data_IF_237886766136
#
_entry.id   IF_237886766136
#
_cell.length_a   1.000
_cell.length_b   1.000
_cell.length_c   1.000
_cell.angle_alpha   90.00
_cell.angle_beta   90.00
_cell.angle_gamma   90.00
#
_symmetry.space_group_name_H-M   'P 1'
#
loop_
_entity.id
_entity.type
_entity.pdbx_description
1 polymer ?
#
# COMPACT_ATOMS: atom_id res chain seq x y z
N UNK A 1 -10.72 -5.28 58.25
CA UNK A 1 -10.73 -5.03 56.77
C UNK A 1 -11.33 -6.07 56.22
N UNK A 2 -12.19 -6.13 55.54
CA UNK A 2 -13.08 -6.67 54.65
C UNK A 2 -12.61 -7.43 53.04
N UNK A 3 -12.34 -8.16 52.92
CA UNK A 3 -11.93 -8.79 51.62
C UNK A 3 -12.84 -8.50 50.49
N UNK A 4 -12.40 -7.43 49.56
CA UNK A 4 -13.21 -6.91 48.31
C UNK A 4 -12.77 -8.28 46.81
N UNK A 5 -13.59 -8.09 46.15
CA UNK A 5 -13.44 -9.22 45.07
C UNK A 5 -12.32 -8.00 43.92
N UNK A 6 -11.11 -9.19 43.85
CA UNK A 6 -10.26 -8.10 43.34
C UNK A 6 -10.15 -7.97 41.54
N UNK A 7 -11.47 -9.20 40.44
CA UNK A 7 -11.38 -9.09 39.14
C UNK A 7 -12.61 -9.63 39.14
N UNK A 8 -13.11 -8.89 37.83
CA UNK A 8 -14.34 -9.52 37.28
C UNK A 8 -14.71 -9.28 35.97
N UNK A 9 -15.05 -9.93 34.80
CA UNK A 9 -15.27 -9.86 33.54
C UNK A 9 -16.67 -10.00 33.50
N UNK A 10 -18.04 -9.57 33.99
CA UNK A 10 -19.00 -9.85 34.21
C UNK A 10 -19.76 -9.16 33.08
N UNK A 11 -19.28 -7.81 32.88
CA UNK A 11 -19.98 -7.38 32.10
C UNK A 11 -18.80 -6.28 30.67
N UNK A 12 -18.17 -6.84 30.47
CA UNK A 12 -17.34 -6.98 29.47
C UNK A 12 -17.39 -6.82 28.39
N UNK A 13 -18.55 -8.27 28.06
CA UNK A 13 -18.73 -8.60 26.73
C UNK A 13 -20.07 -7.72 26.55
N UNK A 14 -20.93 -7.66 27.29
CA UNK A 14 -22.20 -6.58 27.15
C UNK A 14 -21.80 -5.57 26.72
N UNK A 15 -20.77 -4.53 27.13
CA UNK A 15 -20.10 -3.38 26.49
C UNK A 15 -19.56 -3.41 25.23
N UNK A 16 -18.89 -4.39 25.13
CA UNK A 16 -18.02 -4.70 23.91
C UNK A 16 -19.41 -4.65 22.32
N UNK A 17 -20.63 -5.38 23.03
CA UNK A 17 -21.37 -5.82 21.81
C UNK A 17 -22.52 -4.69 21.80
N UNK A 18 -22.56 -3.73 22.49
CA UNK A 18 -23.63 -3.04 22.68
C UNK A 18 -23.31 -1.81 21.48
N UNK A 19 -22.27 -1.72 21.05
CA UNK A 19 -21.78 -0.65 19.59
C UNK A 19 -21.20 -2.04 18.71
N UNK A 20 -21.29 -2.94 19.40
CA UNK A 20 -20.51 -4.31 18.26
C UNK A 20 -18.76 -4.10 18.00
N UNK A 21 -18.54 -4.89 18.20
CA UNK A 21 -16.50 -4.92 17.69
C UNK A 21 -17.06 -5.27 16.32
N UNK A 22 -15.87 -4.10 15.54
CA UNK A 22 -16.28 -3.72 14.16
C UNK A 22 -15.00 -4.66 13.53
N UNK A 23 -14.79 -5.35 12.40
CA UNK A 23 -13.83 -5.33 11.80
C UNK A 23 -12.99 -4.48 10.88
N UNK A 24 -11.91 -4.64 10.61
CA UNK A 24 -11.37 -3.28 10.25
C UNK A 24 -11.25 -3.06 8.48
N UNK A 25 -12.09 -2.54 7.75
CA UNK A 25 -11.94 -2.01 6.51
C UNK A 25 -10.87 -2.83 5.40
N UNK A 26 -11.74 -3.10 4.60
CA UNK A 26 -10.86 -3.70 3.37
C UNK A 26 -10.59 -2.06 2.70
N UNK A 27 -9.34 -1.70 2.50
CA UNK A 27 -9.33 -0.67 1.23
C UNK A 27 -8.19 -1.13 0.01
N UNK A 28 -8.84 -0.74 -1.12
CA UNK A 28 -8.01 -1.23 -2.18
C UNK A 28 -6.60 -0.68 -2.36
N UNK A 29 -6.25 0.38 -1.63
CA UNK A 29 -4.71 0.82 -1.25
C UNK A 29 -4.36 0.54 -0.50
N UNK A 30 -3.60 -0.05 0.32
CA UNK A 30 -2.70 0.11 1.71
C UNK A 30 -1.91 0.90 1.80
N UNK A 31 -1.69 1.18 3.30
CA UNK A 31 -0.51 1.92 4.16
C UNK A 31 0.63 1.58 3.02
N UNK A 32 1.51 2.38 2.91
CA UNK A 32 3.16 2.35 2.85
C UNK A 32 3.72 2.71 3.90
N UNK A 33 3.20 2.70 5.11
CA UNK A 33 4.13 2.80 6.44
C UNK A 33 4.98 1.65 6.66
N UNK A 34 5.93 1.57 7.22
CA UNK A 34 7.00 0.72 6.99
C UNK A 34 7.69 -0.12 5.99
N UNK A 35 7.81 0.40 4.89
CA UNK A 35 8.05 0.22 3.26
C UNK A 35 9.91 0.37 3.73
N UNK A 36 10.67 -0.17 3.15
CA UNK A 36 12.07 0.61 3.03
C UNK A 36 12.21 2.51 2.30
N UNK A 37 12.67 2.91 3.25
CA UNK A 37 12.41 4.22 2.54
C UNK A 37 13.89 4.41 1.24
N UNK A 38 14.37 3.80 1.10
CA UNK A 38 15.22 3.96 -0.39
C UNK A 38 14.07 3.43 -1.76
N UNK A 39 13.44 2.46 -0.78
CA UNK A 39 12.33 2.09 -2.59
C UNK A 39 11.45 3.27 -2.03
N UNK A 40 10.48 3.84 -1.09
CA UNK A 40 9.75 5.09 -1.61
C UNK A 40 10.32 6.01 -2.15
N UNK A 41 11.75 6.19 -1.37
CA UNK A 41 12.00 7.63 -2.86
C UNK A 41 12.19 7.30 -4.43
N UNK A 42 12.68 5.95 -4.25
CA UNK A 42 12.44 6.09 -5.79
C UNK A 42 11.15 5.59 -6.69
N UNK A 43 10.33 5.06 -5.52
CA UNK A 43 8.96 5.11 -5.96
C UNK A 43 8.38 6.63 -6.53
N UNK A 44 8.50 7.39 -5.22
CA UNK A 44 8.08 8.53 -5.47
C UNK A 44 8.76 9.39 -7.02
N UNK A 45 9.88 8.95 -6.97
CA UNK A 45 10.52 10.15 -8.51
C UNK A 45 10.41 9.20 -9.82
N UNK A 46 9.81 7.69 -9.34
CA UNK A 46 9.43 7.00 -11.02
C UNK A 46 7.85 7.92 -11.03
N UNK A 47 7.13 7.17 -10.08
CA UNK A 47 5.29 8.00 -10.45
C UNK A 47 5.51 9.97 -10.87
N UNK A 48 6.16 10.19 -10.47
CA UNK A 48 6.60 12.01 -10.75
C UNK A 48 7.07 12.11 -12.30
N UNK A 49 7.46 11.19 -12.88
CA UNK A 49 8.45 11.68 -14.15
C UNK A 49 8.23 10.56 -14.96
N UNK A 50 6.57 9.73 -14.78
CA UNK A 50 6.12 8.50 -15.87
C UNK A 50 5.87 9.45 -16.84
N UNK A 51 6.02 8.83 -17.90
CA UNK A 51 5.40 9.51 -19.20
C UNK A 51 4.26 8.91 -19.59
N UNK A 52 3.22 9.68 -20.70
CA UNK A 52 1.68 9.64 -20.19
C UNK A 52 1.83 8.55 -21.31
N UNK A 53 0.72 7.32 -21.20
CA UNK A 53 0.86 5.81 -22.22
C UNK A 53 1.14 5.91 -23.56
N UNK A 54 0.27 7.06 -24.17
CA UNK A 54 0.56 7.41 -25.55
C UNK A 54 2.18 7.76 -25.98
N UNK A 55 2.61 8.44 -25.21
CA UNK A 55 4.57 8.91 -25.07
C UNK A 55 5.20 7.75 -25.18
N UNK A 56 4.94 6.71 -24.01
CA UNK A 56 5.98 5.63 -24.03
C UNK A 56 5.63 4.53 -24.69
N UNK A 57 4.66 4.63 -26.02
CA UNK A 57 4.38 3.70 -26.91
C UNK A 57 5.63 3.83 -27.66
N UNK A 58 5.34 5.19 -28.29
CA UNK A 58 5.80 5.98 -29.49
C UNK A 58 7.64 5.42 -29.06
N UNK A 59 8.36 5.98 -27.88
CA UNK A 59 9.23 6.04 -27.51
C UNK A 59 9.62 4.56 -27.44
N UNK A 60 9.18 3.81 -27.12
CA UNK A 60 9.55 2.36 -27.18
C UNK A 60 8.99 1.35 -28.87
N UNK A 61 8.65 1.99 -29.58
CA UNK A 61 8.48 1.52 -31.29
C UNK A 61 9.28 2.20 -31.51
N UNK A 62 10.32 3.38 -31.35
CA UNK A 62 11.16 4.33 -31.76
C UNK A 62 12.53 3.51 -31.46
N UNK A 63 12.77 3.31 -29.73
CA UNK A 63 14.12 2.01 -29.31
C UNK A 63 14.49 1.17 -30.02
N UNK A 64 12.80 0.60 -30.37
CA UNK A 64 13.14 -0.75 -31.11
C UNK A 64 13.47 -1.05 -32.54
N UNK A 65 12.95 0.14 -33.28
CA UNK A 65 13.33 0.29 -34.49
C UNK A 65 15.03 0.59 -34.62
N UNK A 66 15.14 1.76 -33.48
CA UNK A 66 16.73 1.92 -34.05
C UNK A 66 17.61 0.60 -32.95
N UNK A 67 16.99 -0.25 -32.48
CA UNK A 67 17.40 -1.60 -31.76
C UNK A 67 18.20 -2.60 -32.87
N UNK A 68 17.18 -2.68 -33.57
CA UNK A 68 17.41 -3.44 -34.83
C UNK A 68 18.12 -2.88 -36.18
N UNK A 69 17.93 -1.69 -36.29
CA UNK A 69 19.09 -0.88 -37.16
C UNK A 69 20.47 -1.39 -36.79
N UNK A 70 20.92 -1.61 -35.63
CA UNK A 70 22.22 -1.47 -34.74
C UNK A 70 22.72 -3.03 -35.44
N UNK A 71 21.53 -4.11 -34.94
CA UNK A 71 21.63 -5.30 -34.96
C UNK A 71 21.71 -5.93 -36.42
N UNK A 72 21.52 -5.20 -37.42
CA UNK A 72 21.18 -5.24 -38.99
C UNK A 72 23.18 -4.69 -39.35
N UNK A 73 23.70 -4.28 -39.19
CA UNK A 73 24.84 -3.20 -38.49
C UNK A 73 26.17 -4.35 -38.12
#
# INVERSE_FOLDING_TARGET
MAKSKNHTNHNQNRKAHRNGIKKPKRFLHESTLGMDAKFLKNQRFSKRHNLSTKKQLAVAAQRKANREAKSAK
#
